data_IF_917318579279
#
_entry.id   IF_917318579279
#
_cell.length_a   1.000
_cell.length_b   1.000
_cell.length_c   1.000
_cell.angle_alpha   90.00
_cell.angle_beta   90.00
_cell.angle_gamma   90.00
#
_symmetry.space_group_name_H-M   'P 1'
#
loop_
_entity.id
_entity.type
_entity.pdbx_description
1 polymer ?
#
# COMPACT_ATOMS: atom_id res chain seq x y z
N UNK A 1 15.46 -21.97 9.95
CA UNK A 1 14.13 -20.66 10.51
C UNK A 1 12.88 -21.23 9.39
N UNK A 2 11.76 -21.79 9.76
CA UNK A 2 10.71 -21.73 9.32
C UNK A 2 9.88 -20.76 8.92
N UNK A 3 9.70 -20.51 7.62
CA UNK A 3 9.04 -19.05 7.26
C UNK A 3 7.23 -19.57 7.19
N UNK A 4 6.81 -19.92 8.06
CA UNK A 4 5.38 -20.20 8.29
C UNK A 4 4.99 -19.66 9.51
N UNK A 5 5.17 -18.34 9.21
CA UNK A 5 4.08 -16.95 10.17
C UNK A 5 3.07 -16.33 9.25
N UNK A 6 2.15 -16.21 9.11
CA UNK A 6 1.50 -15.63 8.40
C UNK A 6 2.10 -14.02 8.26
N UNK A 7 2.51 -13.91 7.14
CA UNK A 7 2.75 -13.00 7.15
C UNK A 7 1.96 -12.01 6.28
N UNK A 8 1.48 -10.79 7.74
CA UNK A 8 0.65 -10.34 8.13
C UNK A 8 0.91 -9.07 7.37
N UNK A 9 1.43 -8.39 6.62
CA UNK A 9 1.73 -7.39 5.80
C UNK A 9 1.40 -7.87 4.39
N UNK A 10 2.26 -9.14 4.19
CA UNK A 10 1.69 -9.48 2.49
C UNK A 10 0.54 -9.55 2.23
N UNK A 11 -0.64 -10.23 3.54
CA UNK A 11 -1.51 -10.66 3.24
C UNK A 11 -2.71 -9.07 3.31
N UNK A 12 -2.45 -8.14 4.12
CA UNK A 12 -2.52 -6.88 4.10
C UNK A 12 -2.46 -6.11 3.05
N UNK A 13 -1.68 -5.58 2.48
CA UNK A 13 -1.38 -5.26 1.39
C UNK A 13 -1.78 -5.91 -0.35
N UNK A 14 -1.80 -7.50 -0.02
CA UNK A 14 -2.98 -7.92 -0.80
C UNK A 14 -4.35 -7.59 -0.87
N UNK A 15 -4.77 -7.80 -0.01
CA UNK A 15 -6.40 -7.39 0.23
C UNK A 15 -6.02 -5.48 -0.59
N UNK A 16 -5.64 -5.08 0.33
CA UNK A 16 -5.87 -3.38 0.14
C UNK A 16 -5.76 -3.11 -1.21
N UNK A 17 -4.62 -4.44 -2.09
CA UNK A 17 -4.79 -3.64 -3.64
C UNK A 17 -6.26 -4.59 -4.19
N UNK A 18 -6.65 -4.91 -3.90
CA UNK A 18 -8.18 -5.41 -4.51
C UNK A 18 -9.05 -4.19 -3.94
N UNK A 19 -9.10 -4.01 -2.61
CA UNK A 19 -9.83 -2.54 -2.34
C UNK A 19 -9.84 -1.31 -3.57
N UNK A 20 -8.29 -1.32 -3.79
CA UNK A 20 -7.79 -0.15 -5.07
C UNK A 20 -8.40 -0.73 -5.86
N UNK A 21 -7.68 -1.68 -6.21
CA UNK A 21 -9.10 -2.45 -7.69
C UNK A 21 -10.13 -1.93 -7.62
N UNK A 22 -11.15 -2.27 -6.62
CA UNK A 22 -12.64 -1.84 -6.94
C UNK A 22 -12.97 -0.28 -6.39
N UNK A 23 -11.89 0.43 -5.61
CA UNK A 23 -11.91 1.72 -5.86
C UNK A 23 -12.02 2.39 -7.39
N UNK A 24 -10.64 1.94 -7.97
CA UNK A 24 -10.52 2.21 -9.60
C UNK A 24 -11.52 1.96 -9.92
N UNK A 25 -12.66 1.36 -10.26
CA UNK A 25 -13.63 0.54 -11.56
C UNK A 25 -15.02 1.40 -10.36
N UNK A 26 -14.75 1.97 -9.58
CA UNK A 26 -15.87 3.25 -8.93
C UNK A 26 -16.13 4.09 -9.32
N UNK A 27 -14.74 4.70 -9.08
CA UNK A 27 -14.33 6.18 -9.82
C UNK A 27 -14.72 6.26 -11.67
N UNK A 28 -14.40 5.17 -12.46
CA UNK A 28 -14.54 5.13 -13.59
C UNK A 28 -16.06 5.09 -13.91
N UNK A 29 -16.87 4.39 -12.56
CA UNK A 29 -18.31 4.58 -13.14
C UNK A 29 -18.85 6.15 -12.85
N UNK A 30 -18.03 7.00 -11.98
CA UNK A 30 -18.37 8.19 -11.88
C UNK A 30 -17.67 8.90 -12.65
N UNK A 31 -17.23 8.68 -13.81
CA UNK A 31 -15.92 9.56 -14.89
C UNK A 31 -14.89 10.35 -13.99
N UNK A 32 -14.56 9.95 -13.39
CA UNK A 32 -12.93 9.89 -12.60
C UNK A 32 -12.02 9.09 -13.39
N UNK A 33 -11.19 9.38 -14.36
CA UNK A 33 -10.40 8.99 -14.94
C UNK A 33 -8.85 9.15 -14.55
N UNK A 34 -8.66 10.08 -14.09
CA UNK A 34 -7.23 11.07 -14.13
C UNK A 34 -6.20 10.58 -13.08
N UNK A 35 -6.69 10.75 -11.72
CA UNK A 35 -6.71 10.67 -10.31
C UNK A 35 -6.53 9.20 -9.87
N UNK A 36 -8.21 8.18 -11.06
CA UNK A 36 -7.62 6.95 -10.52
C UNK A 36 -6.94 5.99 -11.33
N UNK A 37 -6.28 6.07 -12.12
CA UNK A 37 -4.87 5.68 -12.51
C UNK A 37 -3.74 5.96 -11.32
N UNK A 38 -3.73 6.98 -11.02
CA UNK A 38 -2.52 7.50 -10.35
C UNK A 38 -2.44 6.33 -8.63
N UNK A 39 -3.53 6.45 -8.03
CA UNK A 39 -3.73 5.80 -7.06
C UNK A 39 -4.19 4.35 -7.63
N UNK A 40 -4.97 3.64 -8.68
CA UNK A 40 -4.53 2.40 -8.60
C UNK A 40 -2.84 1.75 -8.91
N UNK A 41 -2.30 2.57 -9.62
CA UNK A 41 -0.65 2.39 -10.01
C UNK A 41 -0.01 2.12 -8.52
N UNK A 42 -0.56 3.40 -7.61
CA UNK A 42 0.66 3.71 -6.15
C UNK A 42 0.34 2.46 -5.34
N UNK A 43 -1.30 2.36 -5.22
CA UNK A 43 -1.87 1.56 -4.56
C UNK A 43 -1.54 -0.46 -4.54
N UNK A 44 -1.50 -0.44 -5.82
CA UNK A 44 -1.19 -1.74 -6.40
C UNK A 44 0.39 -2.10 -6.41
N UNK A 45 1.37 -1.23 -6.19
CA UNK A 45 2.84 -1.39 -6.19
C UNK A 45 3.07 -1.50 -4.38
N UNK A 46 2.30 -1.12 -3.80
CA UNK A 46 2.75 -1.95 -2.61
C UNK A 46 3.13 -3.20 -1.96
N UNK A 47 1.78 -3.81 -2.21
CA UNK A 47 1.73 -5.55 -2.17
C UNK A 47 3.30 -5.50 -3.37
N UNK A 48 2.92 -5.56 -4.66
CA UNK A 48 3.92 -5.90 -5.57
C UNK A 48 5.47 -6.02 -4.44
N UNK A 49 5.73 -4.64 -4.21
CA UNK A 49 6.80 -4.24 -3.29
C UNK A 49 7.48 -5.14 -2.38
N UNK A 50 6.29 -5.37 -1.61
CA UNK A 50 6.33 -6.61 -0.49
C UNK A 50 6.50 -8.16 -0.75
N UNK A 51 6.12 -8.12 -1.50
CA UNK A 51 6.41 -9.81 -2.36
C UNK A 51 7.75 -9.67 -2.83
N UNK A 52 8.27 -8.69 -3.53
CA UNK A 52 9.65 -8.63 -3.95
C UNK A 52 10.87 -8.32 -2.40
N UNK A 53 10.50 -7.81 -1.65
CA UNK A 53 10.91 -8.07 -0.52
C UNK A 53 10.93 -9.60 0.10
N UNK A 54 10.02 -10.26 -0.01
CA UNK A 54 9.73 -11.36 0.70
C UNK A 54 10.49 -12.40 -0.52
N UNK A 55 11.10 -12.26 -1.44
CA UNK A 55 11.52 -12.91 -2.17
C UNK A 55 13.58 -12.37 -2.08
N UNK A 56 13.72 -11.39 -1.37
CA UNK A 56 15.42 -10.51 -1.24
C UNK A 56 16.15 -11.23 -0.84
N UNK A 57 17.54 -11.08 -1.97
CA UNK A 57 18.71 -11.71 -1.46
C UNK A 57 19.22 -11.21 -0.20
N UNK A 58 19.04 -10.62 0.22
CA UNK A 58 19.75 -9.67 0.94
C UNK A 58 18.71 -9.09 1.87
N UNK A 59 19.59 -8.74 3.56
CA UNK A 59 18.68 -8.12 4.34
C UNK A 59 18.84 -6.17 3.87
N UNK A 60 19.47 -5.97 3.39
CA UNK A 60 19.84 -4.80 2.81
C UNK A 60 18.39 -4.76 1.38
N UNK A 61 18.39 -5.60 0.69
CA UNK A 61 17.40 -5.95 -0.51
C UNK A 61 16.34 -5.54 0.38
N UNK A 62 16.02 -6.54 1.12
CA UNK A 62 14.52 -6.80 1.65
C UNK A 62 13.92 -5.55 2.36
N UNK A 63 15.01 -4.45 3.01
CA UNK A 63 14.88 -3.06 3.63
C UNK A 63 14.51 -2.43 2.41
N UNK A 64 15.31 -2.63 1.30
CA UNK A 64 14.62 -1.48 0.40
C UNK A 64 13.59 -1.32 -0.36
N UNK A 65 13.32 -2.74 -0.84
CA UNK A 65 12.36 -3.21 -1.69
C UNK A 65 10.58 -2.51 -0.34
N UNK A 66 10.98 -2.98 0.68
CA UNK A 66 9.84 -2.75 2.08
C UNK A 66 9.81 -0.99 1.61
N UNK A 67 10.88 -0.61 1.59
CA UNK A 67 11.38 1.13 1.58
C UNK A 67 10.44 1.78 0.86
N UNK A 68 10.50 0.94 -0.06
CA UNK A 68 9.94 1.74 -1.51
C UNK A 68 8.28 1.12 -1.31
N UNK A 69 7.98 0.31 -0.92
CA UNK A 69 6.62 -0.04 -0.35
C UNK A 69 5.93 1.43 0.52
N UNK A 70 6.89 1.26 1.43
CA UNK A 70 6.55 2.46 2.03
C UNK A 70 6.20 3.64 1.54
N UNK A 71 6.83 3.96 0.66
CA UNK A 71 6.60 5.10 0.10
C UNK A 71 5.47 4.86 -1.31
N UNK A 72 5.11 4.24 -1.46
CA UNK A 72 3.96 4.01 -2.17
C UNK A 72 2.79 4.18 -1.78
N UNK A 73 2.78 3.57 -0.29
CA UNK A 73 2.01 3.60 0.73
C UNK A 73 1.57 5.23 1.73
N UNK A 74 2.50 5.99 1.40
CA UNK A 74 2.18 6.97 1.63
C UNK A 74 1.98 8.18 0.63
N UNK A 75 2.10 7.68 -1.00
CA UNK A 75 1.76 8.38 -1.48
C UNK A 75 0.18 7.96 -1.75
N UNK A 76 -0.35 6.62 -1.70
CA UNK A 76 -1.46 6.37 -1.80
C UNK A 76 -2.52 6.75 -0.72
N UNK A 77 -1.98 7.11 0.10
CA UNK A 77 -2.49 7.74 1.67
C UNK A 77 -3.35 9.44 0.88
N UNK A 78 -1.48 10.19 0.28
CA UNK A 78 -1.96 11.53 -0.17
C UNK A 78 -3.29 11.40 -1.37
N UNK A 79 -3.43 10.17 -2.15
CA UNK A 79 -4.15 10.65 -2.92
C UNK A 79 -5.81 10.44 -2.67
N UNK A 80 -5.56 9.44 -1.75
CA UNK A 80 -7.14 9.04 -0.38
C UNK A 80 -7.48 10.16 0.09
N UNK A 81 -6.55 11.49 0.33
CA UNK A 81 -6.92 12.60 1.12
C UNK A 81 -7.15 13.30 -0.10
N UNK A 82 -7.15 13.21 -1.31
CA UNK A 82 -7.14 14.78 -2.49
C UNK A 82 -8.66 14.13 -2.59
N UNK A 83 -9.15 12.80 -2.53
CA UNK A 83 -10.24 12.23 -2.61
C UNK A 83 -11.69 13.26 -2.09
N UNK A 84 -11.23 12.42 -0.71
CA UNK A 84 -12.14 12.93 -0.10
C UNK A 84 -12.08 14.26 0.33
N UNK A 85 -11.36 15.33 0.16
CA UNK A 85 -10.98 16.96 -0.01
C UNK A 85 -11.78 17.44 -0.81
N UNK A 86 -12.07 16.45 -1.93
CA UNK A 86 -12.56 16.87 -3.51
C UNK A 86 -13.70 16.55 -3.65
N UNK A 87 -14.07 16.07 -3.06
CA UNK A 87 -15.62 15.07 -3.31
C UNK A 87 -15.73 14.88 -5.04
N UNK A 88 -14.61 14.36 -5.63
CA UNK A 88 -14.78 13.99 -7.17
C UNK A 88 -15.69 12.90 -7.10
N UNK A 89 -15.70 12.14 -6.45
CA UNK A 89 -16.76 10.72 -6.42
C UNK A 89 -17.28 10.71 -5.46
N UNK A 90 -18.63 10.07 -5.12
CA UNK A 90 -19.09 9.79 -4.26
C UNK A 90 -19.10 8.12 -3.48
N UNK A 91 -17.33 8.16 -2.86
CA UNK A 91 -17.02 6.49 -2.35
C UNK A 91 -16.64 7.20 -0.79
N UNK A 92 -16.65 6.59 0.04
CA UNK A 92 -16.68 6.44 1.23
C UNK A 92 -14.83 6.37 1.56
N UNK A 93 -14.25 7.31 1.79
CA UNK A 93 -12.89 7.25 1.91
C UNK A 93 -12.18 6.95 3.36
N UNK A 94 -12.53 6.91 4.65
CA UNK A 94 -12.21 6.89 5.90
C UNK A 94 -11.98 5.44 5.62
N UNK A 95 -12.44 4.44 5.49
CA UNK A 95 -12.47 3.23 5.64
C UNK A 95 -10.54 2.82 4.96
N UNK A 96 -10.68 3.25 3.95
CA UNK A 96 -9.23 3.06 2.87
C UNK A 96 -8.00 3.87 3.83
N UNK A 97 -8.44 5.08 4.28
CA UNK A 97 -7.88 6.31 4.96
C UNK A 97 -7.04 5.62 6.53
N UNK A 98 -8.05 4.49 6.89
CA UNK A 98 -7.74 4.21 8.27
C UNK A 98 -6.78 2.88 7.59
N UNK A 99 -7.08 1.98 6.84
CA UNK A 99 -6.28 0.98 6.78
C UNK A 99 -4.93 1.27 5.50
N UNK A 100 -4.91 2.20 5.07
CA UNK A 100 -3.58 2.31 4.62
C UNK A 100 -2.73 2.99 5.50
N UNK A 101 -3.18 3.96 6.64
CA UNK A 101 -2.54 3.85 8.16
C UNK A 101 -1.46 3.03 8.60
N UNK A 102 -2.54 1.63 8.98
CA UNK A 102 -2.16 0.46 9.15
C UNK A 102 -0.98 0.06 8.78
N UNK A 103 -0.81 -0.12 7.06
CA UNK A 103 0.06 -0.51 6.37
C UNK A 103 0.90 0.11 6.67
N UNK A 104 1.49 1.72 6.46
CA UNK A 104 2.33 2.59 7.03
C UNK A 104 3.07 2.32 8.09
N UNK A 105 2.21 2.26 8.85
CA UNK A 105 2.79 1.74 10.28
C UNK A 105 3.52 0.82 10.82
N UNK A 106 2.95 -0.72 10.46
CA UNK A 106 3.51 -2.31 10.15
C UNK A 106 5.12 -1.79 9.61
N UNK A 107 4.86 -1.83 7.83
CA UNK A 107 5.95 -1.13 6.75
C UNK A 107 7.56 -0.63 7.81
N UNK A 108 6.75 0.78 8.34
CA UNK A 108 7.81 1.41 9.16
C UNK A 108 8.52 0.67 9.98
N UNK A 109 7.41 -0.27 11.37
CA UNK A 109 8.31 -0.55 12.22
C UNK A 109 9.07 -1.95 12.08
N UNK A 110 8.33 -3.09 10.44
CA UNK A 110 9.55 -3.93 10.09
C UNK A 110 11.12 -3.01 9.43
N UNK A 111 10.47 -2.11 9.04
CA UNK A 111 11.69 -1.44 7.98
C UNK A 111 12.92 -0.78 9.72
N UNK A 112 12.43 -0.41 10.75
CA UNK A 112 13.27 -0.14 11.71
C UNK A 112 13.73 -1.08 12.48
N UNK A 113 12.93 -2.69 12.97
CA UNK A 113 13.78 -3.37 13.49
C UNK A 113 14.73 -4.15 12.46
N UNK A 114 14.57 -4.13 11.22
CA UNK A 114 15.18 -4.57 9.99
C UNK A 114 16.77 -3.93 10.43
N UNK A 115 16.66 -2.88 10.25
CA UNK A 115 18.00 -1.88 10.37
C UNK A 115 18.67 -1.87 11.35
N UNK A 116 17.54 -1.86 12.64
CA UNK A 116 18.66 -2.09 13.79
C UNK A 116 19.34 -3.25 14.07
N UNK A 117 19.46 -3.67 13.02
CA UNK A 117 20.04 -5.75 13.22
C UNK A 117 20.90 -5.68 11.91
N UNK A 118 21.72 -4.48 11.22
CA UNK A 118 22.50 -4.79 10.22
C UNK A 118 23.39 -4.02 10.14
#
# INVERSE_FOLDING_TARGET
>A
MSFKEDNLIQTKTFDFALRIIKFYTQCKSQNEFILSKQILRCGTSIGANVEEAIAAQSKKDFISKLSIANKEARETKYWLRLYQSSNLVQIEIDSYLKEIESIINILTKIIKTSSENL
#
